data_IF_849812759705
#
_entry.id   IF_849812759705
#
_cell.length_a   1.000
_cell.length_b   1.000
_cell.length_c   1.000
_cell.angle_alpha   90.00
_cell.angle_beta   90.00
_cell.angle_gamma   90.00
#
_symmetry.space_group_name_H-M   'P 1'
#
loop_
_entity.id
_entity.type
_entity.pdbx_description
1 polymer ?
#
# COMPACT_ATOMS: atom_id res chain seq x y z
N UNK A 1 12.41 29.62 9.14
CA UNK A 1 11.80 29.21 10.01
C UNK A 1 12.56 28.58 11.22
N UNK A 2 11.91 28.48 12.48
CA UNK A 2 12.71 27.87 13.64
C UNK A 2 11.71 26.89 14.41
N UNK A 3 12.07 25.11 13.80
CA UNK A 3 10.71 24.74 14.51
C UNK A 3 10.87 24.13 15.58
N UNK A 4 9.96 23.91 16.33
CA UNK A 4 10.04 24.02 17.93
C UNK A 4 9.82 22.21 18.49
N UNK A 5 9.59 21.44 16.94
CA UNK A 5 10.03 19.55 17.41
C UNK A 5 10.96 19.30 15.92
N UNK A 6 10.77 18.17 16.06
CA UNK A 6 11.42 17.67 15.06
C UNK A 6 10.48 17.30 13.71
N UNK A 7 11.18 17.38 12.28
CA UNK A 7 10.78 18.05 11.10
C UNK A 7 11.10 16.75 9.83
N UNK A 8 10.13 16.18 9.64
CA UNK A 8 10.14 15.61 8.27
C UNK A 8 9.29 16.04 7.08
N UNK A 9 10.18 16.30 5.99
CA UNK A 9 9.73 16.92 4.83
C UNK A 9 9.65 15.54 3.79
N UNK A 10 8.35 15.53 3.48
CA UNK A 10 8.49 14.02 2.53
C UNK A 10 7.54 13.90 1.64
N UNK A 11 7.41 13.14 0.80
CA UNK A 11 6.57 13.16 -0.50
C UNK A 11 6.57 14.14 -1.10
N UNK A 12 7.01 15.61 -1.00
CA UNK A 12 6.58 16.81 -1.48
C UNK A 12 7.50 17.12 -2.91
N UNK A 13 6.76 18.04 -3.38
CA UNK A 13 6.49 18.56 -4.72
C UNK A 13 7.09 20.31 -4.60
N UNK A 14 8.49 20.77 -4.57
CA UNK A 14 8.69 22.24 -4.61
C UNK A 14 8.93 22.95 -6.19
N UNK A 15 7.58 22.92 -6.74
CA UNK A 15 7.35 23.35 -7.78
C UNK A 15 7.55 25.54 -7.73
N UNK A 16 8.77 26.45 -8.45
CA UNK A 16 8.57 27.46 -8.49
C UNK A 16 8.38 28.18 -6.48
N UNK A 17 9.41 27.88 -6.13
CA UNK A 17 9.40 27.83 -4.82
C UNK A 17 10.89 28.33 -4.33
N UNK A 18 10.80 29.49 -3.26
CA UNK A 18 11.94 30.16 -3.09
C UNK A 18 12.74 29.08 -2.49
N UNK A 19 12.82 27.87 -1.85
CA UNK A 19 12.95 26.72 -1.12
C UNK A 19 12.64 26.91 0.61
N UNK A 20 13.54 26.05 1.15
CA UNK A 20 13.28 25.78 2.54
C UNK A 20 14.27 26.12 3.09
N UNK A 21 14.31 27.06 4.37
CA UNK A 21 15.40 27.27 5.51
C UNK A 21 15.07 27.59 6.37
N UNK A 22 15.75 26.74 7.07
CA UNK A 22 15.64 26.05 8.39
C UNK A 22 16.78 26.66 9.30
N UNK A 23 16.05 27.00 10.65
CA UNK A 23 17.19 27.05 11.84
C UNK A 23 16.84 26.64 13.00
N UNK A 24 18.16 25.74 13.65
CA UNK A 24 17.68 24.41 14.58
C UNK A 24 18.47 24.46 15.39
N UNK A 25 17.79 23.77 16.73
CA UNK A 25 18.28 23.70 17.92
C UNK A 25 17.92 22.46 18.53
N UNK A 26 19.00 21.28 18.39
CA UNK A 26 18.64 20.33 19.74
C UNK A 26 17.69 19.66 18.24
N UNK A 27 17.62 19.27 17.36
CA UNK A 27 16.34 18.92 16.04
C UNK A 27 17.04 17.71 15.72
N UNK A 28 15.94 16.86 15.29
CA UNK A 28 16.06 15.87 14.17
C UNK A 28 15.38 16.81 13.08
N UNK A 29 15.60 16.55 11.77
CA UNK A 29 15.25 17.23 10.51
C UNK A 29 15.41 16.07 9.43
N UNK A 30 14.17 15.90 8.62
CA UNK A 30 14.81 14.80 8.11
C UNK A 30 13.88 15.67 6.22
N UNK A 31 14.49 15.32 5.51
CA UNK A 31 14.44 16.05 3.95
C UNK A 31 14.32 14.72 3.10
N UNK A 32 13.49 13.63 2.80
CA UNK A 32 13.34 12.46 2.03
C UNK A 32 12.06 12.71 0.86
N UNK A 33 12.79 12.00 -0.78
CA UNK A 33 11.47 11.57 -0.98
C UNK A 33 10.79 12.60 -2.07
N UNK A 34 11.70 14.38 -2.33
CA UNK A 34 11.28 15.04 -2.65
C UNK A 34 12.27 15.37 -3.98
N UNK A 35 11.32 16.32 -4.77
CA UNK A 35 11.04 17.51 -5.96
C UNK A 35 11.37 18.41 -5.88
N UNK A 36 12.51 18.98 -6.02
CA UNK A 36 13.17 20.39 -6.35
C UNK A 36 13.11 20.83 -7.83
N UNK A 37 12.11 21.59 -8.58
CA UNK A 37 11.54 21.87 -9.76
C UNK A 37 11.59 23.51 -9.82
N UNK A 38 12.36 24.27 -10.86
CA UNK A 38 12.31 25.48 -11.12
C UNK A 38 12.50 26.71 -9.72
N UNK A 39 12.55 26.31 -9.16
CA UNK A 39 13.19 26.91 -7.78
C UNK A 39 13.22 28.36 -8.40
N UNK A 40 12.85 29.19 -7.70
CA UNK A 40 12.86 30.85 -7.59
C UNK A 40 14.02 31.52 -6.76
N UNK A 41 15.52 31.83 -8.03
CA UNK A 41 16.62 32.31 -7.33
C UNK A 41 16.78 32.95 -5.84
N UNK A 42 15.69 33.34 -5.10
CA UNK A 42 15.91 34.16 -3.89
C UNK A 42 14.30 33.73 -3.09
N UNK A 43 14.84 33.46 -2.13
CA UNK A 43 16.11 33.33 -1.19
C UNK A 43 16.67 32.23 -0.49
N UNK A 44 17.80 32.01 -1.46
CA UNK A 44 19.04 30.81 -1.21
C UNK A 44 18.36 29.98 -1.86
N UNK A 45 19.16 28.90 -1.08
CA UNK A 45 19.25 27.59 -1.23
C UNK A 45 17.74 26.50 -1.62
N UNK A 46 17.82 25.94 -2.41
CA UNK A 46 16.40 25.13 -2.51
C UNK A 46 15.98 24.20 -0.99
N UNK A 47 16.82 23.68 0.19
CA UNK A 47 16.88 23.15 0.97
C UNK A 47 18.13 24.22 1.69
N UNK A 48 18.30 24.48 2.92
CA UNK A 48 19.16 25.10 4.04
C UNK A 48 18.84 25.00 5.22
N UNK A 49 20.17 24.49 5.90
CA UNK A 49 20.07 24.86 7.36
C UNK A 49 20.36 26.28 7.56
N UNK A 50 20.17 27.29 7.76
CA UNK A 50 20.49 28.79 8.02
C UNK A 50 21.33 28.93 9.31
N UNK A 51 20.97 28.00 10.37
CA UNK A 51 21.75 28.35 11.79
C UNK A 51 21.59 27.06 12.56
N UNK A 52 22.50 26.34 12.70
CA UNK A 52 22.73 25.62 14.14
C UNK A 52 22.98 25.39 15.17
N UNK A 53 22.61 25.82 16.50
CA UNK A 53 22.95 25.85 18.17
C UNK A 53 23.22 24.85 18.97
N UNK A 54 23.04 23.78 18.16
CA UNK A 54 23.46 22.94 19.34
C UNK A 54 23.42 20.99 18.64
N UNK A 55 23.13 20.27 19.00
CA UNK A 55 23.47 18.67 18.78
C UNK A 55 21.94 18.06 17.61
N UNK A 56 21.90 19.21 16.26
CA UNK A 56 20.74 19.31 15.53
C UNK A 56 21.34 17.97 14.48
N UNK A 57 21.04 16.88 14.56
CA UNK A 57 20.95 15.57 13.24
C UNK A 57 19.96 15.83 12.04
N UNK A 58 20.51 16.16 11.01
CA UNK A 58 20.23 16.04 9.46
C UNK A 58 20.04 14.95 8.59
N UNK A 59 18.79 14.53 8.71
CA UNK A 59 18.90 13.01 7.26
C UNK A 59 18.30 13.26 5.90
N UNK A 60 19.16 13.61 4.36
CA UNK A 60 18.64 14.20 3.57
C UNK A 60 18.84 12.82 2.64
N UNK A 61 17.89 12.31 1.94
CA UNK A 61 18.17 11.02 1.39
C UNK A 61 17.12 11.16 -0.18
N UNK A 62 17.27 10.37 -1.19
CA UNK A 62 16.34 10.44 -2.31
C UNK A 62 15.63 11.80 -2.71
N UNK A 63 16.28 12.22 -2.83
CA UNK A 63 15.90 13.85 -3.28
C UNK A 63 15.92 14.31 -4.37
N UNK A 64 15.62 14.70 -5.37
CA UNK A 64 15.39 14.96 -6.97
C UNK A 64 15.85 16.72 -7.06
N UNK A 65 16.97 17.01 -7.32
CA UNK A 65 17.41 18.46 -7.54
C UNK A 65 17.32 19.05 -8.84
N UNK A 66 16.76 19.58 -9.41
CA UNK A 66 16.43 19.90 -10.57
C UNK A 66 16.42 21.12 -11.31
N UNK A 67 17.03 21.97 -10.85
CA UNK A 67 17.19 23.39 -11.02
C UNK A 67 19.20 23.83 -10.72
N UNK A 68 19.87 23.89 -11.89
CA UNK A 68 20.68 23.87 -11.72
C UNK A 68 21.73 24.81 -12.05
N UNK A 69 20.51 26.47 -11.76
CA UNK A 69 21.44 27.55 -11.78
C UNK A 69 21.14 28.34 -10.18
N UNK A 70 21.20 27.44 -9.00
CA UNK A 70 21.47 27.88 -7.87
C UNK A 70 21.82 26.91 -7.21
N UNK A 71 21.85 27.41 -6.14
CA UNK A 71 22.12 26.32 -4.49
C UNK A 71 21.51 25.39 -4.45
N UNK A 72 21.18 24.14 -4.67
CA UNK A 72 20.41 23.53 -4.77
C UNK A 72 20.48 22.64 -2.59
N UNK A 73 21.58 22.87 -1.99
CA UNK A 73 21.28 22.06 -0.86
C UNK A 73 22.20 22.95 0.20
N UNK A 74 21.93 23.93 1.13
CA UNK A 74 23.14 24.68 1.73
C UNK A 74 22.95 24.13 3.65
N UNK A 75 24.24 23.45 4.03
CA UNK A 75 24.11 22.49 5.16
C UNK A 75 25.50 23.30 5.97
N UNK A 76 25.61 25.13 5.89
CA UNK A 76 26.25 25.55 6.33
C UNK A 76 26.78 25.38 7.69
N UNK A 77 26.40 25.13 8.84
CA UNK A 77 26.43 24.92 10.19
C UNK A 77 26.07 23.52 11.12
N UNK A 78 25.55 22.54 10.23
CA UNK A 78 25.59 21.20 10.74
C UNK A 78 26.84 20.63 11.18
N UNK A 79 26.80 20.45 12.17
CA UNK A 79 28.46 19.86 12.93
C UNK A 79 28.49 18.53 12.79
N UNK A 80 27.71 17.43 12.17
CA UNK A 80 28.14 16.27 12.07
C UNK A 80 27.45 15.77 9.86
N UNK A 81 28.46 15.70 9.57
CA UNK A 81 28.16 15.53 7.96
C UNK A 81 28.46 14.06 7.33
N UNK A 82 29.29 13.15 8.22
CA UNK A 82 29.58 11.69 7.44
C UNK A 82 28.01 10.82 7.22
N UNK A 83 27.56 10.81 5.80
CA UNK A 83 26.87 10.07 5.15
C UNK A 83 25.09 10.32 5.64
N UNK A 84 25.00 11.63 5.74
CA UNK A 84 23.75 12.17 6.08
C UNK A 84 22.99 12.56 4.84
N UNK A 85 23.42 12.96 3.75
CA UNK A 85 23.36 13.45 2.33
C UNK A 85 23.48 12.56 1.40
N UNK A 86 22.87 11.30 1.41
CA UNK A 86 23.18 10.25 0.15
C UNK A 86 21.91 10.03 -0.77
N UNK A 87 22.23 9.57 -1.72
CA UNK A 87 21.32 9.37 -2.52
C UNK A 87 20.33 10.54 -3.19
N UNK A 88 21.01 11.47 -3.28
CA UNK A 88 20.54 12.37 -4.00
C UNK A 88 21.02 12.79 -5.30
N UNK A 89 19.70 12.91 -6.23
CA UNK A 89 19.79 12.86 -7.28
C UNK A 89 19.67 14.50 -8.40
N UNK A 90 20.55 14.51 -9.05
CA UNK A 90 20.89 16.28 -10.14
C UNK A 90 20.39 15.87 -11.38
N UNK A 91 20.03 16.74 -11.71
CA UNK A 91 19.88 17.18 -13.48
C UNK A 91 20.84 17.69 -13.89
N UNK A 92 22.09 17.25 -13.70
CA UNK A 92 23.29 16.89 -14.52
C UNK A 92 24.26 15.90 -14.09
N UNK A 93 25.16 15.37 -14.94
CA UNK A 93 26.14 14.37 -14.49
C UNK A 93 27.72 15.15 -14.46
N UNK A 94 27.50 16.58 -14.68
CA UNK A 94 28.81 17.46 -14.71
C UNK A 94 28.93 17.55 -12.97
N UNK A 95 29.53 16.84 -12.69
CA UNK A 95 30.27 17.00 -11.32
C UNK A 95 30.81 18.87 -10.82
N UNK A 96 31.56 19.08 -11.84
CA UNK A 96 31.48 20.76 -11.14
C UNK A 96 30.39 21.24 -11.16
N UNK A 97 29.06 21.12 -11.64
CA UNK A 97 28.32 21.28 -11.77
C UNK A 97 27.12 21.51 -10.15
N UNK A 98 27.25 19.58 -10.39
CA UNK A 98 26.43 19.44 -9.06
C UNK A 98 27.38 19.84 -7.42
N UNK A 99 28.65 20.08 -8.26
CA UNK A 99 29.85 20.26 -6.64
C UNK A 99 29.16 22.08 -6.14
N UNK A 100 29.13 22.96 -7.39
CA UNK A 100 28.22 24.63 -7.22
C UNK A 100 27.40 24.25 -6.62
N UNK A 101 26.29 23.39 -6.90
CA UNK A 101 24.67 23.24 -6.50
C UNK A 101 24.64 23.17 -4.63
N UNK A 102 26.00 22.49 -4.03
CA UNK A 102 26.00 22.08 -2.56
C UNK A 102 26.92 23.11 -2.11
N UNK A 103 26.40 23.67 -0.61
CA UNK A 103 27.07 24.42 0.32
C UNK A 103 27.47 23.85 2.00
N UNK A 104 28.05 23.46 2.09
CA UNK A 104 28.52 22.66 3.20
C UNK A 104 29.44 23.29 4.18
N UNK A 105 29.41 23.16 5.38
CA UNK A 105 30.54 23.32 6.49
C UNK A 105 32.08 22.93 6.09
N UNK A 106 32.54 22.27 4.97
CA UNK A 106 34.25 21.95 4.85
C UNK A 106 34.27 22.78 3.09
N UNK A 107 33.38 23.33 2.77
CA UNK A 107 33.93 24.29 1.56
C UNK A 107 34.87 25.41 1.68
N UNK A 108 35.25 25.21 2.70
CA UNK A 108 36.79 26.09 3.28
C UNK A 108 37.79 25.04 2.11
N UNK A 109 37.97 25.70 0.77
CA UNK A 109 39.17 24.95 0.13
C UNK A 109 39.62 23.85 -0.01
N UNK A 110 38.84 23.37 -1.34
CA UNK A 110 38.90 22.37 -2.66
C UNK A 110 39.51 21.13 -1.61
N UNK A 111 38.50 20.42 -1.13
CA UNK A 111 38.17 19.09 -0.39
C UNK A 111 37.03 18.45 -1.10
N UNK A 112 37.52 17.65 -2.03
CA UNK A 112 35.83 16.87 -2.11
C UNK A 112 35.36 16.16 -1.02
N UNK A 113 34.28 15.86 -0.91
CA UNK A 113 33.17 14.71 -0.62
C UNK A 113 32.70 14.31 0.73
N UNK A 114 31.51 14.74 0.87
CA UNK A 114 31.04 14.35 1.88
C UNK A 114 29.46 13.78 1.62
N UNK A 115 29.16 14.43 0.84
CA UNK A 115 27.91 14.18 -0.29
C UNK A 115 27.97 13.54 -0.76
N UNK A 116 27.60 11.95 -0.95
CA UNK A 116 27.58 11.38 -2.05
C UNK A 116 26.36 11.33 -3.12
N UNK A 117 27.13 12.28 -4.35
CA UNK A 117 26.19 12.96 -5.20
C UNK A 117 26.18 11.29 -6.22
N UNK A 118 24.71 10.74 -6.84
CA UNK A 118 24.86 10.32 -7.80
C UNK A 118 24.40 10.80 -9.35
N UNK A 119 24.92 10.57 -9.85
CA UNK A 119 24.70 11.36 -11.65
C UNK A 119 23.70 10.88 -12.29
N UNK A 120 23.46 12.10 -13.05
CA UNK A 120 22.10 12.20 -13.59
C UNK A 120 21.20 11.27 -13.70
N UNK A 121 19.97 11.82 -13.63
CA UNK A 121 18.68 11.14 -14.25
C UNK A 121 18.23 12.10 -14.83
N UNK A 122 17.90 11.24 -16.27
CA UNK A 122 16.89 12.33 -17.15
C UNK A 122 15.34 12.87 -16.60
N UNK A 123 15.33 11.91 -16.05
CA UNK A 123 13.77 12.16 -15.12
C UNK A 123 13.81 11.90 -13.45
N UNK A 124 13.21 12.03 -12.89
CA UNK A 124 13.28 11.96 -11.26
C UNK A 124 13.89 11.08 -10.93
N UNK A 125 14.06 10.38 -10.14
CA UNK A 125 14.02 9.06 -9.03
C UNK A 125 12.89 7.99 -9.36
N UNK A 126 13.23 7.23 -9.16
CA UNK A 126 11.58 6.19 -9.78
C UNK A 126 10.90 6.46 -8.11
N UNK A 127 11.71 6.41 -7.50
CA UNK A 127 11.32 6.62 -5.92
C UNK A 127 10.57 8.05 -5.33
N UNK A 128 10.98 8.95 -5.90
CA UNK A 128 10.62 9.98 -6.04
C UNK A 128 9.72 10.40 -6.64
N UNK A 129 8.20 10.36 -6.21
CA UNK A 129 7.22 11.17 -7.26
C UNK A 129 7.41 11.14 -8.70
N UNK A 130 6.81 9.93 -9.38
CA UNK A 130 6.99 9.80 -10.43
C UNK A 130 5.72 10.31 -11.51
N UNK A 131 5.57 11.81 -11.76
CA UNK A 131 4.51 11.93 -12.84
C UNK A 131 5.06 13.69 -13.74
N UNK A 132 5.79 13.34 -14.75
CA UNK A 132 5.42 13.73 -15.77
C UNK A 132 4.94 13.41 -16.78
N UNK A 133 3.62 13.66 -17.17
CA UNK A 133 2.72 13.47 -18.02
C UNK A 133 3.16 14.98 -18.92
N UNK A 134 3.37 14.91 -20.38
CA UNK A 134 4.22 15.99 -20.83
C UNK A 134 3.13 16.87 -21.68
N UNK A 135 2.14 17.35 -21.02
CA UNK A 135 1.31 18.14 -21.32
C UNK A 135 0.14 18.61 -20.31
N UNK A 136 0.31 18.32 -19.06
CA UNK A 136 -0.33 19.05 -18.35
C UNK A 136 0.59 20.20 -17.20
N UNK A 137 0.07 21.56 -17.13
CA UNK A 137 0.34 22.88 -16.52
C UNK A 137 -0.07 22.65 -15.00
N UNK A 138 -0.92 21.82 -14.58
CA UNK A 138 -1.36 21.29 -13.54
C UNK A 138 -1.32 20.06 -12.87
N UNK A 139 -0.37 20.27 -11.75
CA UNK A 139 -0.03 19.12 -10.77
C UNK A 139 -1.63 18.61 -10.13
N UNK A 140 -1.93 17.76 -9.94
CA UNK A 140 -2.99 17.24 -9.28
C UNK A 140 -2.32 16.92 -8.31
N UNK A 141 -3.01 16.76 -7.01
CA UNK A 141 -2.20 16.30 -5.78
C UNK A 141 -2.80 14.60 -5.91
N UNK A 142 -3.62 14.16 -6.31
CA UNK A 142 -4.50 12.96 -6.54
C UNK A 142 -3.60 11.96 -7.59
N UNK A 143 -2.79 12.56 -8.59
CA UNK A 143 -2.02 11.66 -9.72
C UNK A 143 -0.74 11.31 -8.65
N UNK A 144 -0.86 11.36 -7.48
CA UNK A 144 0.78 11.42 -6.98
C UNK A 144 0.91 10.32 -5.94
N UNK A 145 -0.83 10.05 -5.42
CA UNK A 145 -0.36 8.83 -4.34
C UNK A 145 0.11 7.71 -5.05
N UNK A 146 0.26 6.72 -3.84
CA UNK A 146 1.41 5.65 -3.90
C UNK A 146 0.91 4.94 -2.86
N UNK A 147 -0.44 4.34 -2.64
CA UNK A 147 -0.95 3.63 -1.53
C UNK A 147 -0.07 2.69 -0.88
N UNK A 148 0.80 1.66 -2.07
CA UNK A 148 1.25 0.82 -1.23
C UNK A 148 2.44 0.69 -1.52
N UNK A 149 3.34 1.86 -1.84
CA UNK A 149 4.20 2.03 -1.59
C UNK A 149 5.45 1.18 -2.60
N UNK A 150 4.80 0.90 -3.68
CA UNK A 150 5.71 -0.12 -4.55
C UNK A 150 6.82 0.63 -5.35
N UNK A 151 6.20 1.81 -5.74
CA UNK A 151 7.09 2.71 -6.50
C UNK A 151 6.77 3.24 -8.04
N UNK A 152 5.74 2.35 -8.06
CA UNK A 152 4.71 2.75 -8.96
C UNK A 152 3.52 3.95 -8.79
N UNK A 153 2.54 4.36 -9.36
CA UNK A 153 1.43 5.86 -8.72
C UNK A 153 0.26 5.44 -9.10
N UNK A 154 -0.88 5.28 -8.66
CA UNK A 154 -1.89 4.82 -8.36
C UNK A 154 -2.29 4.67 -10.06
N UNK A 155 -2.16 6.07 -10.49
CA UNK A 155 -2.78 6.25 -11.75
C UNK A 155 -2.12 5.72 -12.79
N UNK A 156 -1.23 4.72 -12.56
CA UNK A 156 -0.25 3.43 -13.68
C UNK A 156 -0.29 2.28 -12.90
N UNK A 157 -0.43 2.39 -11.56
CA UNK A 157 -0.69 1.11 -11.12
C UNK A 157 -2.24 0.78 -11.53
N UNK A 158 -2.05 -0.65 -11.38
CA UNK A 158 -3.27 -1.55 -11.45
C UNK A 158 -4.29 -2.58 -10.48
N UNK A 159 -3.47 -2.09 -9.16
CA UNK A 159 -3.48 -2.76 -7.85
C UNK A 159 -2.87 -1.96 -6.75
N UNK A 160 -3.84 -0.95 -6.80
CA UNK A 160 -3.42 0.47 -5.90
C UNK A 160 -3.00 -0.23 -4.51
N UNK A 161 -3.30 -0.88 -3.77
CA UNK A 161 -3.53 -1.41 -2.49
C UNK A 161 -2.25 -2.79 -2.44
N UNK A 162 -2.20 -3.57 -3.64
CA UNK A 162 -1.55 -4.62 -3.62
C UNK A 162 -1.84 -6.12 -2.85
N UNK A 163 -3.25 -6.38 -2.66
CA UNK A 163 -3.76 -7.50 -2.34
C UNK A 163 -3.80 -8.44 -3.52
N UNK A 164 -3.86 -7.86 -4.43
CA UNK A 164 -3.76 -9.39 -5.66
C UNK A 164 -5.36 -9.11 -6.18
N UNK A 165 -6.09 -8.09 -6.42
CA UNK A 165 -6.74 -7.56 -6.89
C UNK A 165 -6.75 -6.62 -7.79
N UNK A 166 -6.74 -6.37 -9.17
CA UNK A 166 -6.89 -5.04 -9.56
C UNK A 166 -8.00 -3.72 -9.36
N UNK A 167 -7.93 -2.53 -9.22
CA UNK A 167 -8.88 -1.74 -8.89
C UNK A 167 -9.96 -1.78 -9.98
N UNK A 168 -9.96 -2.29 -11.37
CA UNK A 168 -10.71 -2.01 -11.95
C UNK A 168 -11.98 -3.44 -11.49
N UNK A 169 -11.74 -4.68 -10.95
CA UNK A 169 -12.43 -5.13 -10.22
C UNK A 169 -12.66 -5.34 -8.45
N UNK A 170 -11.91 -4.00 -8.12
CA UNK A 170 -11.78 -3.80 -6.55
C UNK A 170 -12.74 -2.92 -6.35
N UNK A 171 -13.92 -3.05 -5.36
CA UNK A 171 -14.87 -2.18 -4.69
C UNK A 171 -13.92 -1.22 -3.21
N UNK A 172 -12.67 -2.14 -3.32
CA UNK A 172 -12.27 -0.74 -2.03
C UNK A 172 -10.46 -1.27 -2.67
N UNK A 173 -10.29 -0.41 -3.35
CA UNK A 173 -9.13 -0.35 -4.58
C UNK A 173 -7.89 0.19 -3.07
N UNK A 174 -8.20 0.71 -2.45
CA UNK A 174 -7.40 1.25 -1.02
C UNK A 174 -7.55 0.57 0.45
N UNK A 175 -7.87 -0.34 0.41
CA UNK A 175 -7.67 -1.28 1.65
C UNK A 175 -7.10 -2.69 1.19
N UNK A 176 -5.79 -2.78 1.50
CA UNK A 176 -5.38 -3.98 1.04
C UNK A 176 -5.97 -5.59 1.74
N UNK A 177 -7.39 -5.31 2.83
CA UNK A 177 -8.10 -6.35 3.77
C UNK A 177 -8.98 -6.51 2.64
N UNK A 178 -9.57 -5.55 1.70
CA UNK A 178 -10.92 -5.72 1.57
C UNK A 178 -11.19 -5.54 -0.05
N UNK A 179 -11.96 -6.72 -0.74
CA UNK A 179 -11.52 -6.31 -2.18
C UNK A 179 -13.44 -6.45 -2.87
N UNK A 180 -14.81 -7.27 -1.63
CA UNK A 180 -15.80 -7.33 -2.50
C UNK A 180 -16.64 -6.63 -1.21
N UNK A 181 -18.28 -6.39 -1.67
CA UNK A 181 -19.31 -6.35 -1.10
C UNK A 181 -20.49 -6.32 -1.33
N UNK A 182 -20.83 -7.43 -1.15
CA UNK A 182 -21.84 -8.88 -1.56
C UNK A 182 -23.20 -7.81 -1.27
N UNK A 183 -23.86 -7.29 -0.64
CA UNK A 183 -24.59 -6.66 -0.21
C UNK A 183 -24.78 -5.10 -0.84
N UNK A 184 -23.55 -4.50 -0.77
CA UNK A 184 -23.41 -3.21 -0.99
C UNK A 184 -23.65 -1.78 -0.52
N UNK A 185 -23.86 -2.76 0.88
CA UNK A 185 -23.86 -1.39 1.60
C UNK A 185 -22.93 -0.85 2.50
N UNK A 186 -21.73 -0.84 2.20
CA UNK A 186 -20.36 0.00 1.75
C UNK A 186 -19.13 -0.62 2.93
N UNK A 187 -19.36 -1.98 3.68
CA UNK A 187 -18.78 -2.81 4.60
C UNK A 187 -18.08 -3.94 3.94
N UNK A 188 -17.24 -3.83 3.45
CA UNK A 188 -16.13 -5.16 2.43
C UNK A 188 -16.21 -6.33 3.46
N UNK A 189 -16.71 -7.36 2.35
CA UNK A 189 -16.98 -8.63 2.74
C UNK A 189 -16.06 -9.62 4.22
N UNK A 190 -14.84 -8.87 4.28
CA UNK A 190 -13.97 -9.34 5.31
C UNK A 190 -14.26 -8.90 6.72
N UNK A 191 -14.99 -7.62 6.90
CA UNK A 191 -15.59 -6.52 7.90
C UNK A 191 -16.74 -6.71 8.38
N UNK A 192 -17.42 -7.09 7.46
CA UNK A 192 -19.10 -7.56 7.12
C UNK A 192 -19.43 -9.01 8.49
N UNK A 193 -20.87 -8.59 9.18
CA UNK A 193 -20.66 -9.94 9.77
C UNK A 193 -21.91 -10.63 8.95
N UNK A 194 -22.80 -10.18 8.17
CA UNK A 194 -23.73 -10.99 7.32
C UNK A 194 -23.84 -10.06 5.48
N UNK A 195 -22.82 -10.42 5.06
CA UNK A 195 -22.58 -10.35 3.65
C UNK A 195 -23.09 -10.02 2.42
N UNK A 196 -24.40 -10.76 2.51
CA UNK A 196 -25.71 -10.72 1.87
C UNK A 196 -27.57 -9.62 2.46
N UNK A 197 -27.09 -9.62 3.36
CA UNK A 197 -27.46 -8.37 4.40
C UNK A 197 -29.17 -9.16 4.75
N UNK A 198 -29.61 -10.90 4.82
CA UNK A 198 -30.74 -11.50 5.02
C UNK A 198 -31.05 -11.37 6.43
N UNK A 199 -30.04 -11.24 7.31
CA UNK A 199 -30.68 -11.54 8.50
C UNK A 199 -30.05 -12.44 9.47
N UNK A 200 -29.19 -13.33 9.00
CA UNK A 200 -28.36 -14.39 9.39
C UNK A 200 -26.93 -14.20 9.54
N UNK A 201 -25.97 -14.14 10.45
CA UNK A 201 -24.44 -13.53 10.50
C UNK A 201 -23.99 -14.76 9.81
N UNK A 202 -22.99 -14.63 8.68
CA UNK A 202 -22.16 -15.79 8.23
C UNK A 202 -21.61 -16.70 8.53
N UNK A 203 -21.53 -16.38 10.18
CA UNK A 203 -20.62 -17.66 11.07
C UNK A 203 -21.87 -18.73 11.56
N UNK A 204 -23.29 -18.64 10.90
CA UNK A 204 -24.29 -19.12 11.68
C UNK A 204 -25.13 -19.93 9.95
N UNK A 205 -24.60 -18.88 8.65
CA UNK A 205 -25.11 -18.87 7.38
C UNK A 205 -24.61 -20.03 7.10
N UNK A 206 -24.91 -20.95 6.20
CA UNK A 206 -24.58 -22.36 5.05
C UNK A 206 -23.79 -21.91 3.94
N UNK A 207 -24.70 -20.18 3.54
CA UNK A 207 -24.41 -19.69 1.96
C UNK A 207 -24.35 -17.72 2.35
N UNK A 208 -23.44 -17.74 3.69
CA UNK A 208 -23.41 -16.21 3.24
C UNK A 208 -23.36 -15.20 1.99
N UNK A 209 -23.17 -15.76 1.02
CA UNK A 209 -23.77 -14.45 0.25
C UNK A 209 -24.30 -14.59 -0.81
N UNK A 210 -25.53 -15.70 -0.68
CA UNK A 210 -27.22 -15.75 -1.00
C UNK A 210 -28.48 -15.33 -0.31
N UNK A 211 -28.59 -14.01 -0.47
CA UNK A 211 -29.72 -13.58 0.87
C UNK A 211 -31.50 -13.93 0.60
N UNK A 212 -31.37 -15.35 -0.13
CA UNK A 212 -31.74 -16.31 -0.57
C UNK A 212 -32.21 -17.65 0.43
N UNK A 213 -31.25 -18.10 1.11
CA UNK A 213 -30.49 -19.21 1.14
C UNK A 213 -30.04 -18.87 2.53
N UNK A 214 -30.14 -19.90 3.58
CA UNK A 214 -29.75 -19.83 5.03
C UNK A 214 -29.14 -20.92 5.47
N UNK A 215 -29.38 -21.96 4.89
CA UNK A 215 -29.27 -23.21 5.33
C UNK A 215 -28.86 -24.50 4.09
N UNK A 216 -27.89 -24.82 3.89
CA UNK A 216 -27.55 -26.05 3.23
C UNK A 216 -27.36 -27.33 4.01
N UNK A 217 -28.74 -28.50 4.50
CA UNK A 217 -28.77 -29.14 5.18
C UNK A 217 -27.87 -30.33 5.12
N UNK A 218 -27.54 -30.86 3.80
CA UNK A 218 -26.73 -32.27 3.02
C UNK A 218 -25.02 -31.65 2.65
N UNK A 219 -25.17 -30.36 2.60
CA UNK A 219 -23.63 -29.71 2.71
C UNK A 219 -22.86 -29.84 0.91
N UNK A 220 -24.32 -29.60 0.31
CA UNK A 220 -24.08 -30.36 -1.06
C UNK A 220 -23.48 -28.50 -2.23
N UNK A 221 -23.66 -27.79 -1.71
CA UNK A 221 -23.88 -26.39 -2.00
C UNK A 221 -24.82 -25.41 -2.67
N UNK A 222 -26.02 -26.37 -2.15
CA UNK A 222 -27.37 -26.18 -3.04
C UNK A 222 -28.35 -25.68 -1.84
N UNK A 223 -28.73 -24.27 -1.25
CA UNK A 223 -29.43 -24.22 -0.60
C UNK A 223 -30.86 -24.68 -0.71
N UNK A 224 -31.49 -25.33 0.91
CA UNK A 224 -32.72 -25.88 1.01
C UNK A 224 -33.99 -25.05 0.36
N UNK A 225 -33.75 -23.67 -0.09
CA UNK A 225 -34.90 -23.59 -1.18
C UNK A 225 -35.24 -23.81 -2.46
N UNK A 226 -33.98 -24.09 -2.46
CA UNK A 226 -33.62 -24.60 -4.00
C UNK A 226 -33.26 -26.06 -4.25
N UNK A 227 -33.08 -26.79 -3.21
CA UNK A 227 -32.91 -28.05 -3.25
C UNK A 227 -34.23 -28.73 -3.82
N UNK A 228 -34.26 -30.30 -3.84
CA UNK A 228 -35.22 -30.82 -3.97
C UNK A 228 -34.92 -32.46 -3.24
N UNK A 229 -33.94 -32.31 -2.33
CA UNK A 229 -33.70 -33.58 -1.21
C UNK A 229 -32.84 -32.83 -0.66
N UNK A 230 -33.32 -31.87 0.33
CA UNK A 230 -32.35 -31.41 1.82
C UNK A 230 -31.12 -32.15 2.27
N UNK A 231 -31.56 -33.63 2.55
CA UNK A 231 -30.76 -34.21 3.33
C UNK A 231 -29.86 -35.31 2.91
N UNK A 232 -29.86 -35.25 1.86
CA UNK A 232 -29.36 -35.87 0.77
C UNK A 232 -29.11 -37.48 0.55
N UNK A 233 -30.38 -37.85 1.33
CA UNK A 233 -30.50 -39.61 0.97
C UNK A 233 -31.26 -40.26 0.05
N UNK A 234 -31.26 -39.53 -0.89
CA UNK A 234 -32.05 -39.59 -2.37
C UNK A 234 -33.56 -40.15 -2.17
N UNK A 235 -34.64 -39.47 -1.47
CA UNK A 235 -35.75 -39.00 -1.15
C UNK A 235 -36.17 -38.11 -1.47
N UNK A 236 -36.93 -37.56 -2.41
CA UNK A 236 -36.91 -35.92 -2.53
C UNK A 236 -38.47 -36.01 -1.77
N UNK A 237 -37.89 -34.31 -1.01
CA UNK A 237 -38.92 -34.00 0.01
C UNK A 237 -40.15 -33.84 -0.34
N UNK A 238 -40.65 -33.75 -0.93
CA UNK A 238 -42.10 -34.63 -1.23
C UNK A 238 -42.69 -35.47 -1.05
N UNK A 239 -41.67 -36.28 -1.19
CA UNK A 239 -42.10 -38.01 -0.81
C UNK A 239 -41.28 -38.52 0.43
N UNK A 240 -40.65 -37.34 1.17
CA UNK A 240 -39.91 -37.58 2.29
C UNK A 240 -40.97 -37.12 3.28
N UNK A 241 -40.87 -38.01 4.61
CA UNK A 241 -41.27 -37.84 5.81
C UNK A 241 -40.40 -36.86 6.63
N UNK A 242 -39.33 -37.03 6.33
CA UNK A 242 -38.31 -36.59 7.59
C UNK A 242 -37.25 -35.65 6.30
N UNK A 243 -37.45 -34.57 5.43
CA UNK A 243 -36.60 -33.96 4.75
C UNK A 243 -35.30 -33.39 4.71
N UNK A 244 -35.04 -33.34 6.38
CA UNK A 244 -33.65 -32.42 6.63
C UNK A 244 -33.13 -33.60 7.89
N UNK A 245 -33.35 -34.73 7.70
CA UNK A 245 -32.77 -35.58 8.41
C UNK A 245 -32.57 -36.98 7.57
N UNK A 246 -31.69 -37.45 7.55
CA UNK A 246 -30.80 -38.75 6.54
C UNK A 246 -31.12 -40.04 7.45
N UNK A 247 -32.01 -40.81 6.72
CA UNK A 247 -32.20 -42.02 7.86
C UNK A 247 -30.36 -42.74 7.86
N UNK A 248 -29.91 -43.50 9.17
CA UNK A 248 -28.71 -43.86 9.33
C UNK A 248 -27.92 -44.69 7.98
N UNK A 249 -27.13 -44.88 7.66
CA UNK A 249 -26.45 -45.44 6.47
C UNK A 249 -26.14 -46.82 7.09
N UNK A 250 -27.16 -48.19 6.69
CA UNK A 250 -26.26 -49.68 7.20
C UNK A 250 -25.30 -49.94 6.32
N UNK A 251 -24.49 -50.37 6.98
CA UNK A 251 -23.11 -51.16 6.00
C UNK A 251 -23.07 -52.12 6.89
N UNK A 252 -22.59 -53.44 6.00
CA UNK A 252 -22.76 -54.48 6.19
C UNK A 252 -21.67 -55.21 5.78
N UNK A 253 -20.78 -55.40 6.78
CA UNK A 253 -19.82 -56.24 6.35
C UNK A 253 -19.52 -57.83 6.23
N UNK A 254 -18.49 -58.46 5.08
CA UNK A 254 -19.14 -59.40 5.38
C UNK A 254 -17.38 -60.44 5.53
N UNK A 255 -17.42 -61.61 6.13
CA UNK A 255 -16.18 -62.38 5.78
C UNK A 255 -16.23 -63.22 4.93
N UNK A 256 -15.15 -62.37 4.04
CA UNK A 256 -14.64 -63.20 2.80
C UNK A 256 -15.60 -62.87 1.55
N UNK A 257 -15.71 -63.85 0.67
CA UNK A 257 -17.23 -63.55 -0.44
C UNK A 257 -18.90 -63.67 0.41
N UNK A 258 -19.31 -63.13 -0.54
CA UNK A 258 -20.88 -62.23 -0.42
C UNK A 258 -21.74 -63.65 0.17
N UNK A 259 -21.44 -64.98 -0.40
CA UNK A 259 -22.64 -66.30 0.26
C UNK A 259 -22.12 -66.41 1.52
N UNK A 260 -21.23 -65.98 2.39
CA UNK A 260 -20.96 -66.08 3.41
C UNK A 260 -22.01 -65.25 4.75
N UNK A 261 -22.16 -65.52 5.76
CA UNK A 261 -22.74 -64.43 6.48
C UNK A 261 -22.42 -63.55 7.49
N UNK A 262 -22.99 -62.31 7.32
CA UNK A 262 -22.46 -61.21 7.55
C UNK A 262 -21.70 -61.16 9.23
N UNK A 263 -20.48 -60.62 8.74
CA UNK A 263 -19.64 -60.62 9.98
C UNK A 263 -19.58 -59.45 10.54
N UNK A 264 -20.37 -58.60 10.42
CA UNK A 264 -20.57 -57.31 11.34
C UNK A 264 -21.61 -56.06 10.39
N UNK A 265 -22.38 -55.79 11.19
CA UNK A 265 -23.29 -54.32 11.22
C UNK A 265 -23.28 -53.26 11.75
N UNK A 266 -22.48 -52.42 11.20
CA UNK A 266 -22.68 -50.97 11.63
C UNK A 266 -23.43 -49.96 10.96
N UNK A 267 -23.46 -49.30 11.52
CA UNK A 267 -24.31 -47.84 11.57
C UNK A 267 -23.51 -46.76 11.35
N UNK A 268 -23.96 -45.80 10.22
CA UNK A 268 -23.54 -44.37 10.37
C UNK A 268 -24.59 -43.70 10.17
N UNK A 269 -24.48 -42.87 11.23
CA UNK A 269 -25.34 -41.21 10.89
C UNK A 269 -24.29 -40.21 10.28
N UNK A 270 -24.35 -39.58 9.52
CA UNK A 270 -23.84 -38.55 8.94
C UNK A 270 -24.15 -37.55 10.03
#
# INVERSE_FOLDING_TARGET
WYPETDIAIENSVFQETGGISVGAQDRFISLKNNVFIRQTTDPGPAFEIWADYDDTTVAISKNSFMSTDRIALGLKYSASLPGSAIENYWNTNDQTVIESMILDSNDDLNLNGEISYQPYLTEHDIDTVTVINQWSTYINFSDFSDYDWDGEADILDTDDDNDGINDDDDLFPLDETEWEDSDGDGTGNNADMDDDNDGVIDTEDDLPLDASETLDTDGDGTGNNADTDDDGDGVLDGDDPYPLNAPPTLTFSYAGNADKPIAGISITHT
#
